data_IF_660581942302
#
_entry.id   IF_660581942302
#
_cell.length_a   1.000
_cell.length_b   1.000
_cell.length_c   1.000
_cell.angle_alpha   90.00
_cell.angle_beta   90.00
_cell.angle_gamma   90.00
#
_symmetry.space_group_name_H-M   'P 1'
#
loop_
_entity.id
_entity.type
_entity.pdbx_description
1 polymer ?
#
# COMPACT_ATOMS: atom_id res chain seq x y z
N UNK A 1 4.40 14.92 -14.50
CA UNK A 1 3.43 14.30 -15.11
C UNK A 1 2.28 15.05 -15.46
N UNK A 2 1.00 15.09 -16.49
CA UNK A 2 -0.02 15.22 -16.62
C UNK A 2 -1.02 15.14 -15.86
N UNK A 3 -2.39 15.88 -15.24
CA UNK A 3 -2.74 15.34 -14.52
C UNK A 3 -3.45 13.88 -15.13
N UNK A 4 -4.17 13.82 -16.65
CA UNK A 4 -4.71 12.67 -17.23
C UNK A 4 -3.84 11.67 -16.69
N UNK A 5 -2.56 11.66 -16.97
CA UNK A 5 -2.06 10.89 -17.01
C UNK A 5 -1.60 9.67 -15.86
N UNK A 6 -1.25 10.78 -14.82
CA UNK A 6 -1.64 10.51 -13.40
C UNK A 6 -2.61 9.47 -12.72
N UNK A 7 -4.01 10.26 -13.50
CA UNK A 7 -5.41 9.32 -13.42
C UNK A 7 -6.05 8.33 -14.02
N UNK A 8 -4.96 8.48 -15.17
CA UNK A 8 -4.73 7.31 -15.84
C UNK A 8 -4.14 5.88 -14.97
N UNK A 9 -2.64 6.17 -14.73
CA UNK A 9 -1.44 5.33 -13.93
C UNK A 9 -1.93 4.90 -12.67
N UNK A 10 -2.92 5.59 -11.71
CA UNK A 10 -3.24 5.19 -10.09
C UNK A 10 -4.16 4.02 -10.83
N UNK A 11 -5.49 4.94 -11.66
CA UNK A 11 -6.45 3.77 -11.51
C UNK A 11 -6.10 2.49 -12.17
N UNK A 12 -5.09 2.14 -13.26
CA UNK A 12 -4.67 1.10 -14.08
C UNK A 12 -4.31 0.64 -12.83
N UNK A 13 -3.16 0.61 -12.33
CA UNK A 13 -2.23 0.33 -11.64
C UNK A 13 -3.32 -0.67 -10.22
N UNK A 14 -4.18 0.13 -9.59
CA UNK A 14 -5.03 -0.17 -8.60
C UNK A 14 -5.64 -0.60 -9.16
N UNK A 15 -6.58 -0.67 -10.30
CA UNK A 15 -7.12 -1.53 -10.82
C UNK A 15 -6.62 -3.22 -11.38
N UNK A 16 -5.76 -3.20 -11.81
CA UNK A 16 -4.69 -4.22 -12.12
C UNK A 16 -4.51 -5.17 -10.78
N UNK A 17 -3.75 -4.72 -9.82
CA UNK A 17 -3.52 -4.81 -8.09
C UNK A 17 -4.59 -5.71 -7.89
N UNK A 18 -5.84 -5.13 -7.71
CA UNK A 18 -7.18 -5.55 -7.04
C UNK A 18 -7.35 -6.65 -8.03
N UNK A 19 -7.73 -6.52 -8.99
CA UNK A 19 -7.95 -7.69 -10.12
C UNK A 19 -7.21 -9.31 -10.37
N UNK A 20 -6.07 -8.91 -10.12
CA UNK A 20 -5.11 -10.15 -9.65
C UNK A 20 -5.00 -10.83 -8.18
N UNK A 21 -5.18 -9.60 -7.18
CA UNK A 21 -5.68 -10.00 -5.96
C UNK A 21 -6.88 -11.21 -6.01
N UNK A 22 -8.01 -10.57 -6.12
CA UNK A 22 -9.36 -10.99 -6.22
C UNK A 22 -9.25 -12.58 -6.94
N UNK A 23 -8.77 -12.43 -8.17
CA UNK A 23 -8.42 -13.51 -9.22
C UNK A 23 -7.85 -14.76 -8.32
N UNK A 24 -6.54 -14.36 -7.75
CA UNK A 24 -6.10 -15.42 -6.63
C UNK A 24 -7.19 -15.75 -5.50
N UNK A 25 -8.06 -14.78 -5.05
CA UNK A 25 -9.31 -15.51 -3.66
C UNK A 25 -9.98 -16.13 -3.93
N UNK A 26 -10.43 -15.97 -5.88
CA UNK A 26 -11.53 -16.60 -6.23
C UNK A 26 -11.60 -18.06 -6.71
N UNK A 27 -9.96 -18.07 -6.76
CA UNK A 27 -9.23 -19.71 -6.98
C UNK A 27 -8.72 -20.47 -5.64
N UNK A 28 -9.07 -19.98 -4.34
CA UNK A 28 -8.72 -20.77 -3.01
C UNK A 28 -7.28 -19.87 -2.87
N UNK A 29 -6.71 -18.80 -3.11
CA UNK A 29 -5.67 -18.58 -2.72
C UNK A 29 -5.45 -17.47 -1.81
N UNK A 30 -4.53 -18.83 -0.48
CA UNK A 30 -5.10 -17.64 0.67
C UNK A 30 -6.24 -18.01 1.78
N UNK A 31 -6.72 -19.25 2.01
CA UNK A 31 -8.06 -19.43 2.85
C UNK A 31 -7.72 -18.60 4.00
N UNK A 32 -7.14 -18.90 4.91
CA UNK A 32 -7.13 -18.15 6.08
C UNK A 32 -7.13 -16.63 6.26
N UNK A 33 -6.94 -15.83 5.31
CA UNK A 33 -7.47 -14.25 5.03
C UNK A 33 -8.75 -14.35 5.15
N UNK A 34 -9.63 -15.25 4.41
CA UNK A 34 -10.81 -14.92 4.52
C UNK A 34 -11.59 -15.80 5.32
N UNK A 35 -10.88 -16.83 5.75
CA UNK A 35 -11.46 -17.55 7.12
C UNK A 35 -11.28 -16.76 8.29
N UNK A 36 -10.36 -16.00 8.82
CA UNK A 36 -10.10 -15.33 9.68
C UNK A 36 -11.18 -14.14 9.44
N UNK A 37 -11.03 -13.26 8.37
CA UNK A 37 -12.64 -12.25 8.52
C UNK A 37 -13.84 -13.21 8.97
N UNK A 38 -14.26 -13.94 8.44
CA UNK A 38 -15.50 -14.71 8.36
C UNK A 38 -15.62 -14.65 9.51
N UNK A 39 -14.51 -15.59 10.61
CA UNK A 39 -14.54 -15.74 12.11
C UNK A 39 -14.95 -14.18 12.90
N UNK A 40 -14.36 -13.25 12.38
CA UNK A 40 -14.18 -11.61 12.93
C UNK A 40 -16.05 -11.06 12.49
N UNK A 41 -16.19 -11.33 11.56
CA UNK A 41 -17.92 -10.96 11.35
C UNK A 41 -18.94 -11.76 11.80
N UNK A 42 -18.49 -13.30 12.62
CA UNK A 42 -19.25 -14.35 12.93
C UNK A 42 -20.25 -15.01 11.86
N UNK A 43 -19.35 -15.14 10.41
CA UNK A 43 -20.37 -15.82 9.47
C UNK A 43 -19.60 -16.99 9.22
N UNK A 44 -18.70 -17.33 9.84
CA UNK A 44 -17.98 -18.65 9.93
C UNK A 44 -18.85 -19.78 9.84
N UNK A 45 -20.11 -19.80 10.14
CA UNK A 45 -21.37 -20.72 10.43
C UNK A 45 -22.02 -20.94 9.14
N UNK A 46 -21.95 -19.50 8.67
CA UNK A 46 -22.86 -19.60 7.52
C UNK A 46 -22.42 -19.29 6.15
N UNK A 47 -21.64 -19.47 5.85
CA UNK A 47 -20.95 -19.74 4.82
C UNK A 47 -19.54 -20.61 4.70
N UNK A 48 -19.24 -20.81 3.44
CA UNK A 48 -18.22 -21.89 3.41
C UNK A 48 -16.93 -21.05 3.03
N UNK A 49 -15.52 -21.10 3.50
CA UNK A 49 -14.73 -19.91 3.57
C UNK A 49 -14.53 -20.18 1.80
N UNK A 50 -14.55 -21.00 0.92
CA UNK A 50 -14.60 -20.91 -0.37
C UNK A 50 -15.74 -20.21 -1.36
N UNK A 51 -16.92 -19.91 -0.77
CA UNK A 51 -17.99 -19.52 -1.17
C UNK A 51 -17.91 -18.08 -0.72
N UNK A 52 -17.20 -17.77 0.56
CA UNK A 52 -16.90 -16.30 1.10
C UNK A 52 -15.71 -16.17 0.20
N UNK A 53 -14.67 -16.72 -0.42
CA UNK A 53 -13.02 -16.19 -1.18
C UNK A 53 -13.97 -15.68 -2.41
N UNK A 54 -14.49 -16.55 -3.34
CA UNK A 54 -15.56 -16.46 -4.40
C UNK A 54 -16.22 -14.97 -4.41
N UNK A 55 -17.32 -15.02 -3.71
CA UNK A 55 -18.02 -13.84 -3.74
C UNK A 55 -17.14 -12.41 -3.49
N UNK A 56 -16.42 -12.37 -2.62
CA UNK A 56 -15.75 -11.32 -1.91
C UNK A 56 -14.94 -10.87 -2.99
N UNK A 57 -14.07 -11.85 -4.01
CA UNK A 57 -13.33 -11.80 -5.04
C UNK A 57 -14.24 -11.28 -6.37
N UNK A 58 -15.40 -11.67 -6.31
CA UNK A 58 -16.08 -11.60 -7.73
C UNK A 58 -16.39 -10.06 -7.84
N UNK A 59 -17.00 -9.80 -6.32
CA UNK A 59 -17.02 -7.96 -5.77
C UNK A 59 -15.71 -7.32 -6.26
N UNK A 60 -14.86 -7.25 -5.88
CA UNK A 60 -13.24 -6.68 -6.03
C UNK A 60 -13.45 -6.34 -7.64
N UNK A 61 -13.48 -7.78 -8.28
CA UNK A 61 -13.31 -8.21 -9.78
C UNK A 61 -14.16 -6.91 -10.37
N UNK A 62 -15.62 -6.95 -9.78
CA UNK A 62 -16.60 -6.36 -9.95
C UNK A 62 -16.14 -4.54 -10.01
N UNK A 63 -15.63 -4.17 -8.96
CA UNK A 63 -14.98 -2.80 -8.55
C UNK A 63 -13.84 -2.58 -9.25
N UNK A 64 -12.84 -3.46 -9.61
CA UNK A 64 -11.42 -3.55 -10.74
C UNK A 64 -12.34 -2.84 -11.95
N UNK A 65 -13.01 -3.55 -12.85
CA UNK A 65 -13.64 -3.19 -13.66
C UNK A 65 -14.69 -1.66 -13.47
N UNK A 66 -14.88 -1.59 -13.28
CA UNK A 66 -15.64 -0.40 -12.83
C UNK A 66 -14.47 0.95 -12.46
N UNK A 67 -13.85 0.64 -12.04
CA UNK A 67 -12.80 1.77 -11.93
C UNK A 67 -11.98 2.17 -13.33
N UNK A 68 -11.79 0.60 -13.99
CA UNK A 68 -11.21 0.77 -15.36
C UNK A 68 -11.81 1.95 -16.51
N UNK A 69 -13.55 1.70 -16.67
CA UNK A 69 -14.41 1.82 -17.38
C UNK A 69 -14.85 3.50 -16.84
N UNK A 70 -14.37 3.80 -16.26
CA UNK A 70 -14.38 5.69 -15.83
C UNK A 70 -15.71 5.84 -16.01
N UNK A 71 -16.58 5.33 -16.47
CA UNK A 71 -18.19 5.99 -17.18
C UNK A 71 -18.65 7.18 -15.74
N UNK A 72 -19.19 8.09 -16.18
CA UNK A 72 -19.67 9.01 -14.92
C UNK A 72 -20.86 8.10 -14.24
N UNK A 73 -21.50 7.71 -14.68
CA UNK A 73 -22.69 6.33 -13.76
C UNK A 73 -22.03 5.75 -13.30
N UNK A 74 -20.55 4.86 -12.91
CA UNK A 74 -20.32 4.11 -11.81
C UNK A 74 -19.18 5.24 -10.94
N UNK A 75 -19.04 6.25 -11.40
CA UNK A 75 -18.12 6.94 -9.82
C UNK A 75 -18.75 6.97 -8.85
N UNK A 76 -20.10 7.23 -8.57
CA UNK A 76 -20.22 6.51 -6.93
C UNK A 76 -19.61 4.54 -6.89
N UNK A 77 -20.31 4.19 -7.37
CA UNK A 77 -20.00 2.75 -7.10
C UNK A 77 -18.81 2.35 -7.16
N UNK A 78 -17.66 2.97 -8.16
CA UNK A 78 -16.12 2.80 -7.61
C UNK A 78 -15.77 2.94 -6.44
N UNK A 79 -16.27 4.40 -6.17
CA UNK A 79 -15.35 5.16 -4.80
C UNK A 79 -15.81 4.33 -3.79
N UNK A 80 -17.68 3.72 -3.28
CA UNK A 80 -18.09 3.60 -1.94
C UNK A 80 -17.59 2.29 -2.42
N UNK A 81 -17.36 1.44 -3.33
CA UNK A 81 -16.92 0.05 -3.32
C UNK A 81 -15.46 -0.17 -3.15
N UNK A 82 -14.49 0.46 -3.41
CA UNK A 82 -13.26 0.61 -3.19
C UNK A 82 -13.33 0.78 -1.51
N UNK A 83 -13.78 2.03 -1.44
CA UNK A 83 -13.63 2.26 0.35
C UNK A 83 -13.97 0.96 1.11
N UNK A 84 -15.77 0.52 0.51
CA UNK A 84 -16.19 -0.67 1.47
C UNK A 84 -14.81 -1.77 1.43
N UNK A 85 -14.26 -2.23 0.11
CA UNK A 85 -12.77 -3.08 0.53
C UNK A 85 -12.00 -2.82 1.07
N UNK A 86 -11.48 -1.70 1.33
CA UNK A 86 -10.95 -1.06 2.42
C UNK A 86 -11.36 -1.40 3.96
N UNK A 87 -12.04 -0.90 4.36
CA UNK A 87 -13.05 -0.90 5.19
C UNK A 87 -13.31 -2.27 5.87
N UNK A 88 -14.06 -3.12 4.69
CA UNK A 88 -13.97 -4.52 5.21
C UNK A 88 -12.90 -5.37 5.66
N UNK A 89 -11.11 -5.34 5.21
CA UNK A 89 -10.43 -5.83 5.90
C UNK A 89 -10.24 -4.91 6.81
N UNK A 90 -9.98 -3.43 7.03
CA UNK A 90 -9.27 -2.84 7.97
C UNK A 90 -9.97 -2.84 9.54
N UNK A 91 -11.57 -2.90 9.42
CA UNK A 91 -11.98 -3.53 10.56
C UNK A 91 -11.52 -4.89 11.30
N UNK A 92 -10.92 -5.56 10.99
CA UNK A 92 -10.46 -6.80 11.05
C UNK A 92 -9.13 -6.49 12.20
N UNK A 93 -8.69 -5.41 12.09
CA UNK A 93 -7.44 -5.43 13.14
C UNK A 93 -7.87 -5.41 14.73
N UNK A 94 -9.15 -4.65 14.75
CA UNK A 94 -9.77 -4.42 16.21
C UNK A 94 -9.84 -6.48 16.46
N UNK A 95 -9.12 -7.70 16.05
CA UNK A 95 -9.32 -8.68 16.01
C UNK A 95 -7.73 -9.03 16.80
N UNK A 96 -7.71 -9.43 18.07
CA UNK A 96 -6.70 -10.05 18.65
C UNK A 96 -6.04 -11.52 17.48
N UNK A 97 -6.78 -11.77 17.12
CA UNK A 97 -6.32 -12.60 15.78
C UNK A 97 -4.77 -12.28 15.00
N UNK A 98 -5.06 -10.52 14.60
CA UNK A 98 -4.42 -10.06 14.11
C UNK A 98 -2.75 -9.48 14.81
N UNK A 99 -2.58 -10.08 15.87
CA UNK A 99 -1.26 -9.31 16.57
C UNK A 99 -1.01 -10.96 17.13
N UNK A 100 0.28 -10.91 17.77
CA UNK A 100 1.17 -11.60 17.69
C UNK A 100 1.20 -11.67 19.46
N UNK A 101 0.10 -12.63 19.97
CA UNK A 101 -0.12 -12.53 21.05
C UNK A 101 1.06 -13.13 22.78
N UNK A 102 2.35 -14.16 21.48
CA UNK A 102 3.33 -14.14 22.17
C UNK A 102 4.66 -13.25 22.31
N UNK A 103 4.69 -11.72 22.03
CA UNK A 103 4.95 -10.84 21.61
C UNK A 103 4.19 -9.77 22.98
N UNK A 104 3.18 -10.02 23.37
CA UNK A 104 2.12 -9.31 24.52
C UNK A 104 1.39 -8.35 23.55
N UNK A 105 0.87 -8.70 22.44
CA UNK A 105 -0.45 -8.96 21.17
C UNK A 105 0.18 -6.93 21.05
N UNK A 106 -1.21 -5.95 20.93
CA UNK A 106 -0.74 -4.87 20.09
C UNK A 106 -0.07 -4.22 20.86
N UNK A 107 0.97 -3.67 20.07
CA UNK A 107 0.89 -2.97 18.67
C UNK A 107 1.70 -4.26 17.76
N UNK A 108 2.28 -5.46 18.32
CA UNK A 108 3.24 -6.64 17.68
C UNK A 108 2.32 -7.09 16.47
N UNK A 109 2.42 -6.90 15.34
CA UNK A 109 1.20 -7.49 14.07
C UNK A 109 1.68 -8.35 13.13
N UNK A 110 1.02 -9.35 13.28
CA UNK A 110 1.24 -10.86 12.41
C UNK A 110 0.17 -10.78 11.70
N UNK A 111 -0.42 -11.60 11.30
CA UNK A 111 -1.45 -11.31 10.11
C UNK A 111 -2.06 -10.03 9.65
N UNK A 112 -2.30 -9.28 10.51
CA UNK A 112 -2.13 -7.92 9.87
C UNK A 112 -1.62 -7.40 9.11
N UNK A 113 -0.32 -7.63 9.15
CA UNK A 113 0.92 -6.76 8.21
C UNK A 113 -0.04 -6.54 6.77
N UNK A 114 -0.57 -7.82 6.36
CA UNK A 114 -1.50 -7.27 5.17
C UNK A 114 -2.59 -6.38 5.50
N UNK A 115 -3.17 -6.36 6.23
CA UNK A 115 -4.28 -5.74 6.23
C UNK A 115 -4.28 -4.38 6.35
N UNK A 116 -3.00 -3.80 7.34
CA UNK A 116 -2.51 -2.42 7.20
C UNK A 116 -2.60 -2.16 5.83
N UNK A 117 -2.43 -2.33 4.86
CA UNK A 117 -1.76 -2.42 3.32
C UNK A 117 -3.26 -1.51 3.06
N UNK A 118 -4.39 -2.17 2.96
CA UNK A 118 -5.97 -1.72 3.01
C UNK A 118 -6.01 -0.16 2.87
N UNK A 119 -5.23 0.65 3.96
CA UNK A 119 -5.34 2.31 4.65
C UNK A 119 -4.97 2.94 3.16
N UNK A 120 -4.13 1.90 2.35
CA UNK A 120 -3.47 2.69 1.07
C UNK A 120 -5.32 3.01 0.26
N UNK A 121 -5.88 2.64 -0.02
CA UNK A 121 -7.03 2.46 -0.84
C UNK A 121 -7.68 3.53 -0.85
N UNK A 122 -8.05 3.98 0.50
CA UNK A 122 -8.78 5.13 1.21
C UNK A 122 -8.73 6.52 0.58
N UNK A 123 -7.01 6.79 0.77
CA UNK A 123 -6.67 8.22 0.25
C UNK A 123 -6.43 8.15 -1.61
N UNK A 124 -6.85 6.94 -2.28
CA UNK A 124 -6.45 6.88 -3.39
C UNK A 124 -8.33 6.93 -4.16
N UNK A 125 -8.90 6.31 -3.46
CA UNK A 125 -10.27 6.77 -3.47
C UNK A 125 -11.22 8.30 -3.68
N UNK A 126 -10.65 8.85 -2.34
CA UNK A 126 -10.45 9.97 -2.29
C UNK A 126 -10.03 11.13 -3.37
N UNK A 127 -8.61 10.78 -3.59
CA UNK A 127 -7.85 11.36 -5.12
C UNK A 127 -9.24 10.95 -6.31
N UNK A 128 -9.22 9.80 -6.32
CA UNK A 128 -9.68 9.39 -7.63
C UNK A 128 -11.46 10.13 -7.44
N UNK A 129 -11.51 10.08 -6.53
CA UNK A 129 -13.33 10.54 -6.95
C UNK A 129 -13.89 11.91 -6.49
N UNK A 130 -13.37 11.89 -5.19
CA UNK A 130 -13.38 13.35 -4.33
C UNK A 130 -12.52 14.86 -4.15
N UNK A 131 -11.46 14.57 -4.96
CA UNK A 131 -10.41 15.64 -5.22
C UNK A 131 -10.48 16.86 -4.87
N UNK A 132 -11.82 17.56 -5.03
CA UNK A 132 -12.51 18.95 -5.26
C UNK A 132 -12.94 18.80 -3.66
N UNK A 133 -12.94 18.04 -3.40
CA UNK A 133 -14.11 18.54 -1.60
C UNK A 133 -12.97 18.28 -0.32
N UNK A 134 -11.09 18.32 -0.80
CA UNK A 134 -10.11 18.50 0.72
C UNK A 134 -9.20 19.38 -0.80
N UNK A 135 -8.22 19.93 0.53
CA UNK A 135 -7.53 20.85 -0.12
C UNK A 135 -5.86 20.10 -0.57
N UNK A 136 -5.28 20.74 -1.54
CA UNK A 136 -4.11 19.48 -1.70
C UNK A 136 -2.99 19.17 -0.36
N UNK A 137 -2.78 19.87 0.73
CA UNK A 137 -2.78 19.91 2.38
C UNK A 137 -2.98 18.35 3.20
N UNK A 138 -4.46 18.32 2.70
CA UNK A 138 -5.13 17.08 2.94
C UNK A 138 -4.69 16.01 2.31
N UNK A 139 -4.59 15.99 0.78
CA UNK A 139 -4.30 15.59 -0.12
C UNK A 139 -3.14 14.68 0.20
N UNK A 140 -1.80 15.39 0.34
CA UNK A 140 -0.86 15.00 0.81
C UNK A 140 -0.29 14.34 2.60
N UNK A 141 -0.97 14.94 3.11
CA UNK A 141 -1.58 13.38 4.71
C UNK A 141 -2.06 12.38 4.36
N UNK A 142 -3.12 12.81 3.81
CA UNK A 142 -3.83 11.37 3.35
C UNK A 142 -3.38 10.58 2.42
N UNK A 143 -2.30 10.49 1.81
CA UNK A 143 -1.64 9.35 0.75
C UNK A 143 -0.19 9.45 1.35
N UNK A 144 0.27 10.15 2.24
CA UNK A 144 1.59 9.95 3.38
C UNK A 144 1.01 9.34 4.27
N UNK A 145 0.20 9.20 4.95
CA UNK A 145 -0.24 8.32 6.18
C UNK A 145 -0.31 6.93 5.64
N UNK A 146 -0.44 6.65 4.58
CA UNK A 146 -0.73 4.90 4.84
C UNK A 146 0.88 4.07 4.15
N UNK A 147 1.27 5.12 3.57
CA UNK A 147 3.38 4.83 3.53
C UNK A 147 3.79 5.07 5.19
N UNK A 148 3.35 6.07 5.76
CA UNK A 148 4.18 6.23 7.27
C UNK A 148 3.42 4.42 7.44
N UNK A 149 2.17 4.16 7.84
CA UNK A 149 1.69 3.34 8.40
C UNK A 149 2.33 2.04 8.07
N UNK A 150 2.55 1.91 6.82
CA UNK A 150 3.08 0.11 6.57
C UNK A 150 4.99 0.49 6.42
N UNK A 151 5.49 1.56 6.15
CA UNK A 151 7.01 1.45 6.69
C UNK A 151 7.22 1.47 8.12
N UNK A 152 6.68 2.38 8.64
CA UNK A 152 7.13 2.45 10.33
C UNK A 152 6.88 1.34 11.24
N UNK A 153 5.39 0.64 11.04
CA UNK A 153 5.15 -0.62 11.94
C UNK A 153 5.90 -1.85 11.26
N UNK A 154 6.02 -2.11 9.45
CA UNK A 154 6.18 -3.37 9.51
C UNK A 154 7.85 -3.22 9.64
N UNK A 155 8.31 -1.68 9.23
CA UNK A 155 10.16 -1.35 9.49
C UNK A 155 10.14 -1.86 10.83
N UNK A 156 9.11 -1.45 11.65
CA UNK A 156 9.93 -1.31 13.55
C UNK A 156 9.62 -2.81 13.72
N UNK A 157 9.01 -4.17 13.16
CA UNK A 157 9.09 -5.47 13.13
C UNK A 157 10.06 -5.97 13.10
N UNK A 158 10.29 -5.13 12.07
CA UNK A 158 12.29 -6.20 11.58
C UNK A 158 13.26 -6.05 12.75
N UNK A 159 12.89 -5.30 13.73
CA UNK A 159 13.85 -5.95 14.89
C UNK A 159 13.69 -6.81 15.55
N UNK A 160 12.50 -7.45 15.30
CA UNK A 160 12.18 -9.04 16.23
C UNK A 160 12.53 -9.76 15.28
N UNK A 161 12.89 -10.99 15.85
CA UNK A 161 13.86 -12.02 15.35
C UNK A 161 12.66 -13.00 14.49
N UNK A 162 11.13 -13.25 14.32
CA UNK A 162 10.03 -13.49 13.95
C UNK A 162 10.14 -13.13 12.32
N UNK A 163 10.03 -11.53 12.25
CA UNK A 163 10.37 -10.67 11.03
C UNK A 163 11.52 -11.03 10.38
N UNK A 164 12.61 -11.35 10.81
CA UNK A 164 13.73 -11.48 10.18
C UNK A 164 13.71 -12.41 9.58
N UNK A 165 13.33 -13.90 10.19
CA UNK A 165 12.80 -15.41 9.82
C UNK A 165 11.66 -15.37 8.65
N UNK A 166 10.83 -14.28 8.78
CA UNK A 166 9.99 -14.24 7.52
C UNK A 166 10.29 -13.80 6.80
N UNK A 167 10.71 -12.65 6.63
CA UNK A 167 11.37 -11.96 5.29
C UNK A 167 12.81 -12.75 4.40
N UNK A 168 13.22 -13.43 5.28
CA UNK A 168 14.59 -14.30 5.05
C UNK A 168 14.36 -14.95 3.41
N UNK A 169 13.18 -15.08 2.92
CA UNK A 169 13.25 -16.34 2.37
C UNK A 169 13.26 -15.14 0.63
N UNK A 170 12.31 -14.03 1.41
CA UNK A 170 12.66 -13.02 0.25
C UNK A 170 13.82 -12.14 -0.40
N UNK A 171 14.55 -12.04 0.75
CA UNK A 171 15.71 -11.28 0.69
C UNK A 171 16.79 -12.40 0.12
N UNK A 172 16.62 -13.74 0.88
CA UNK A 172 17.78 -14.62 0.01
C UNK A 172 17.45 -15.10 -1.75
N UNK A 173 16.60 -14.77 -1.60
CA UNK A 173 15.91 -15.16 -3.43
C UNK A 173 15.95 -14.35 -4.25
N UNK A 174 16.29 -12.66 -3.68
CA UNK A 174 16.88 -11.60 -4.10
C UNK A 174 17.75 -11.13 -5.01
N UNK A 175 17.66 -10.62 -6.36
CA UNK A 175 19.25 -10.68 -6.89
C UNK A 175 19.83 -9.49 -6.55
N UNK A 176 18.78 -7.93 -5.59
CA UNK A 176 18.98 -7.40 -4.91
C UNK A 176 19.32 -7.28 -4.08
N UNK A 177 19.26 -8.21 -3.22
CA UNK A 177 19.20 -8.11 -1.72
C UNK A 177 19.77 -9.31 -1.21
N UNK A 178 19.90 -10.47 -1.72
CA UNK A 178 20.82 -11.67 -1.43
C UNK A 178 21.93 -11.25 -0.73
N UNK A 179 22.88 -10.21 -1.21
CA UNK A 179 23.92 -9.93 -1.10
C UNK A 179 24.31 -9.39 0.70
N UNK A 180 23.22 -9.16 1.02
CA UNK A 180 23.38 -8.67 2.56
C UNK A 180 23.71 -9.96 2.85
N UNK A 181 23.09 -10.85 3.16
CA UNK A 181 23.48 -12.11 3.63
C UNK A 181 24.86 -12.72 3.72
N UNK A 182 25.40 -12.44 2.49
CA UNK A 182 27.02 -12.70 2.48
C UNK A 182 27.96 -11.66 3.46
N UNK A 183 27.43 -10.22 3.93
CA UNK A 183 27.96 -9.80 4.66
C UNK A 183 27.13 -9.63 5.84
N UNK A 184 25.75 -9.93 6.46
CA UNK A 184 25.20 -9.75 7.52
C UNK A 184 25.07 -10.98 7.79
N UNK A 185 23.97 -10.84 9.08
CA UNK A 185 23.36 -12.15 9.93
C UNK A 185 21.79 -11.77 9.29
N UNK A 186 21.09 -12.94 9.29
CA UNK A 186 19.89 -12.59 9.28
C UNK A 186 18.84 -11.24 10.02
N UNK A 187 19.45 -11.79 11.17
CA UNK A 187 19.05 -9.95 12.18
C UNK A 187 19.47 -9.30 11.68
N UNK A 188 20.93 -8.84 11.55
CA UNK A 188 21.23 -7.59 11.16
C UNK A 188 20.83 -6.78 9.64
N UNK A 189 20.79 -7.76 8.59
CA UNK A 189 19.92 -7.34 7.50
C UNK A 189 18.32 -7.11 7.49
N UNK A 190 18.38 -7.57 8.28
CA UNK A 190 16.87 -7.58 9.03
C UNK A 190 16.14 -5.73 9.34
N UNK A 191 17.13 -5.88 10.59
CA UNK A 191 17.31 -4.42 11.28
C UNK A 191 18.04 -3.11 10.17
N UNK A 192 18.91 -3.55 9.47
CA UNK A 192 19.55 -2.72 8.14
C UNK A 192 17.70 -1.88 7.28
N UNK A 193 17.13 -3.09 6.82
CA UNK A 193 15.96 -2.83 6.06
C UNK A 193 15.10 -2.22 6.54
N UNK A 194 15.06 -2.47 8.55
CA UNK A 194 14.18 -1.38 9.45
C UNK A 194 14.09 -0.36 9.72
N UNK A 195 15.86 0.22 9.83
CA UNK A 195 15.93 1.26 9.68
C UNK A 195 16.13 2.14 8.47
N UNK A 196 16.20 1.00 7.46
CA UNK A 196 15.93 2.27 6.08
C UNK A 196 14.57 2.49 5.74
N UNK A 197 13.41 1.74 6.29
CA UNK A 197 11.86 2.02 6.33
C UNK A 197 11.72 3.28 6.94
N UNK A 198 12.27 3.54 8.33
CA UNK A 198 11.64 3.72 9.47
C UNK A 198 12.45 5.33 9.02
N UNK A 199 13.59 5.38 8.69
CA UNK A 199 14.67 6.39 8.25
C UNK A 199 13.77 7.78 7.22
N UNK A 200 13.88 7.08 6.17
CA UNK A 200 13.08 7.59 4.50
C UNK A 200 11.43 7.96 5.02
N UNK A 201 11.19 6.91 5.26
CA UNK A 201 9.45 7.47 5.87
C UNK A 201 9.91 8.74 7.05
N UNK A 202 10.51 8.79 7.90
CA UNK A 202 10.21 9.69 8.93
C UNK A 202 10.77 11.51 8.05
N UNK A 203 11.74 10.80 7.00
CA UNK A 203 12.36 11.91 6.05
C UNK A 203 11.43 12.60 5.28
N UNK A 204 10.45 11.48 4.57
CA UNK A 204 9.18 11.99 3.63
C UNK A 204 8.33 13.09 4.40
N UNK A 205 7.85 12.41 5.80
CA UNK A 205 7.32 13.07 6.63
C UNK A 205 7.50 14.82 6.61
N UNK A 206 8.97 14.93 7.29
CA UNK A 206 9.50 16.11 7.16
C UNK A 206 9.59 16.73 6.09
N UNK A 207 9.74 16.07 4.99
CA UNK A 207 9.75 16.77 3.36
C UNK A 207 8.45 17.60 3.17
N UNK A 208 7.35 16.60 3.25
CA UNK A 208 6.02 17.38 3.48
C UNK A 208 5.85 18.25 4.14
N UNK A 209 6.44 18.38 5.76
CA UNK A 209 5.84 19.44 6.51
C UNK A 209 6.47 20.32 6.79
N UNK A 210 7.69 20.74 5.81
CA UNK A 210 8.78 21.57 5.76
C UNK A 210 8.41 22.07 4.24
N UNK A 211 7.83 21.26 3.47
CA UNK A 211 7.80 21.89 1.87
C UNK A 211 9.02 21.58 1.37
N UNK A 212 10.27 20.96 1.64
CA UNK A 212 11.67 20.96 0.97
C UNK A 212 11.35 20.56 -0.03
N UNK A 213 11.56 20.65 -1.07
CA UNK A 213 11.39 19.90 -2.85
C UNK A 213 12.62 19.11 -2.82
N UNK A 214 13.82 19.19 -2.70
CA UNK A 214 14.57 18.37 -3.21
C UNK A 214 14.54 17.10 -2.46
N UNK A 215 14.39 17.47 -0.63
CA UNK A 215 14.30 16.34 0.50
C UNK A 215 13.13 15.54 0.35
N UNK A 216 12.00 16.00 -0.27
CA UNK A 216 10.93 15.23 -0.73
C UNK A 216 11.21 14.04 -1.59
N UNK A 217 11.32 14.60 -2.87
CA UNK A 217 12.35 13.24 -3.92
C UNK A 217 12.79 12.60 -3.56
N UNK A 218 13.94 12.67 -3.07
CA UNK A 218 14.88 11.93 -2.28
C UNK A 218 14.16 10.59 -1.26
N UNK A 219 13.22 11.33 -0.52
CA UNK A 219 12.59 10.22 0.17
C UNK A 219 11.48 9.55 -0.59
N UNK A 220 10.72 10.15 -1.56
CA UNK A 220 9.81 9.17 -1.79
C UNK A 220 10.41 8.73 -2.70
N UNK A 221 11.47 8.48 -3.57
CA UNK A 221 12.26 7.66 -4.20
C UNK A 221 12.92 6.53 -3.37
N UNK A 222 12.98 6.85 -2.32
CA UNK A 222 13.71 5.72 -1.38
C UNK A 222 12.65 4.82 -0.86
N UNK A 223 11.38 5.41 -0.61
CA UNK A 223 10.01 4.63 -0.14
C UNK A 223 9.35 4.13 -1.29
N UNK A 224 9.76 4.82 -2.48
CA UNK A 224 9.44 3.92 -3.58
C UNK A 224 9.99 2.88 -3.74
N UNK A 225 11.45 3.10 -3.41
CA UNK A 225 12.07 1.94 -4.11
C UNK A 225 11.82 0.76 -2.86
N UNK A 226 11.50 0.42 -1.64
CA UNK A 226 10.93 -0.63 -1.49
C UNK A 226 10.33 -1.00 -2.01
N UNK A 227 8.70 -0.21 -2.32
CA UNK A 227 8.08 -1.40 -2.64
C UNK A 227 7.99 -1.57 -4.42
N UNK A 228 8.84 -0.69 -4.86
CA UNK A 228 9.27 -1.38 -5.99
C UNK A 228 9.66 -3.31 -5.73
N UNK A 229 10.59 -3.08 -4.52
CA UNK A 229 11.70 -3.76 -4.76
C UNK A 229 10.81 -4.85 -3.83
N UNK A 230 9.55 -4.91 -3.22
CA UNK A 230 8.94 -6.06 -3.23
C UNK A 230 8.42 -6.58 -4.08
N UNK A 231 7.46 -5.57 -4.98
CA UNK A 231 7.16 -6.43 -6.22
C UNK A 231 8.41 -7.25 -7.15
N UNK A 232 9.50 -7.16 -7.07
CA UNK A 232 10.52 -8.21 -7.78
C UNK A 232 10.29 -9.93 -6.63
N UNK A 233 9.73 -9.64 -5.57
CA UNK A 233 9.61 -10.69 -5.13
C UNK A 233 8.42 -11.85 -5.43
N UNK A 234 7.70 -10.81 -6.54
CA UNK A 234 6.39 -11.86 -6.98
C UNK A 234 7.32 -12.94 -8.10
N UNK A 235 8.62 -12.45 -8.51
CA UNK A 235 8.83 -13.33 -9.66
C UNK A 235 10.10 -13.95 -8.83
N UNK A 236 10.79 -13.29 -8.00
CA UNK A 236 12.15 -13.68 -7.18
C UNK A 236 11.96 -14.99 -6.20
N UNK A 237 10.62 -14.93 -5.79
CA UNK A 237 10.71 -15.78 -4.33
C UNK A 237 9.70 -16.73 -4.50
N UNK A 238 10.22 -17.84 -4.86
CA UNK A 238 9.53 -19.46 -4.37
C UNK A 238 8.80 -19.29 -3.84
N UNK A 239 7.59 -19.92 -4.31
CA UNK A 239 5.48 -20.06 -4.03
C UNK A 239 5.50 -18.89 -3.53
N UNK A 240 5.79 -17.32 -4.15
CA UNK A 240 5.00 -16.12 -4.26
C UNK A 240 3.94 -16.84 -5.27
N UNK A 241 4.54 -16.64 -6.09
CA UNK A 241 2.96 -17.02 -7.44
C UNK A 241 2.34 -18.99 -6.98
N UNK A 242 1.19 -19.19 -7.69
CA UNK A 242 0.85 -20.56 -7.68
C UNK A 242 0.13 -20.56 -9.39
N UNK A 243 0.43 -21.87 -10.02
CA UNK A 243 -0.25 -21.79 -10.89
C UNK A 243 -1.69 -22.38 -10.81
N UNK A 244 -2.35 -22.78 -9.81
CA UNK A 244 -3.73 -23.04 -9.48
C UNK A 244 -4.44 -22.03 -8.88
N UNK A 245 -4.13 -21.29 -8.29
CA UNK A 245 -4.56 -19.92 -7.42
C UNK A 245 -3.62 -18.64 -7.32
N UNK A 246 -3.46 -18.75 -8.70
CA UNK A 246 -2.23 -17.52 -9.30
C UNK A 246 -0.87 -16.62 -8.35
N UNK A 247 -1.38 -16.61 -7.44
CA UNK A 247 -0.51 -15.73 -6.03
C UNK A 247 -0.70 -17.14 -4.83
N UNK A 248 -0.01 -16.94 -4.14
CA UNK A 248 -0.47 -17.37 -2.21
C UNK A 248 -0.23 -16.31 -1.62
N UNK A 249 0.00 -16.67 -0.56
CA UNK A 249 -0.47 -15.72 0.66
C UNK A 249 0.80 -14.97 0.45
N UNK A 250 2.18 -14.96 0.55
CA UNK A 250 3.12 -14.40 -0.32
C UNK A 250 2.81 -13.04 -1.18
N UNK A 251 2.15 -13.71 -2.40
CA UNK A 251 2.19 -13.40 -3.60
C UNK A 251 1.06 -11.81 -3.11
N UNK A 252 -0.06 -12.15 -2.44
CA UNK A 252 -1.11 -11.48 -2.33
C UNK A 252 -0.78 -10.61 -1.18
N UNK A 253 0.42 -10.48 -0.49
CA UNK A 253 0.71 -9.58 0.46
C UNK A 253 1.69 -8.58 -0.26
N UNK A 254 2.50 -9.14 -1.36
CA UNK A 254 3.44 -8.15 -1.78
C UNK A 254 2.62 -7.43 -3.37
N UNK A 255 1.52 -8.16 -4.15
CA UNK A 255 0.59 -7.44 -5.15
C UNK A 255 0.41 -5.97 -4.51
N UNK A 256 -0.38 -5.86 -3.19
CA UNK A 256 -0.66 -4.68 -2.46
C UNK A 256 0.45 -3.93 -2.42
N UNK A 257 1.19 -3.91 -2.21
CA UNK A 257 2.50 -2.98 -2.48
C UNK A 257 2.54 -1.94 -3.52
N UNK A 258 1.91 -2.16 -4.95
CA UNK A 258 1.70 -1.22 -6.00
C UNK A 258 0.81 0.06 -5.34
N UNK A 259 -0.87 -0.17 -4.78
CA UNK A 259 -1.22 0.25 -3.93
C UNK A 259 -0.61 2.32 -3.33
N UNK A 260 0.94 1.53 -2.61
CA UNK A 260 1.89 2.83 -2.10
C UNK A 260 2.29 3.08 -2.75
N UNK A 261 2.91 2.68 -4.41
CA UNK A 261 3.67 3.28 -5.20
C UNK A 261 2.33 4.45 -6.08
N UNK A 262 0.66 4.43 -5.98
CA UNK A 262 -0.06 4.89 -6.23
C UNK A 262 -0.03 5.78 -5.50
N UNK A 263 -0.19 6.28 -3.93
CA UNK A 263 0.37 7.06 -3.19
C UNK A 263 1.30 7.95 -3.28
N UNK A 264 2.50 7.34 -3.96
CA UNK A 264 3.51 8.02 -4.02
C UNK A 264 3.65 8.92 -5.18
N UNK A 265 3.10 8.54 -6.13
CA UNK A 265 2.67 9.34 -7.34
C UNK A 265 1.62 10.40 -7.59
N UNK A 266 0.98 9.69 -6.25
CA UNK A 266 -0.30 11.39 -5.92
C UNK A 266 0.23 12.25 -5.59
N UNK A 267 1.49 11.90 -4.31
CA UNK A 267 2.80 13.17 -3.35
C UNK A 267 3.39 13.60 -4.46
N UNK A 268 3.54 12.94 -5.57
CA UNK A 268 4.62 13.79 -6.32
C UNK A 268 4.08 14.62 -7.37
N UNK A 269 2.70 14.77 -7.92
CA UNK A 269 2.25 15.48 -8.65
C UNK A 269 1.61 16.29 -7.40
N UNK A 270 1.37 16.57 -6.40
CA UNK A 270 0.45 17.41 -5.50
C UNK A 270 2.03 18.38 -5.05
N UNK A 271 2.96 17.87 -4.97
CA UNK A 271 4.29 18.38 -4.40
C UNK A 271 4.76 19.70 -5.45
N UNK A 272 4.64 19.19 -6.66
CA UNK A 272 5.00 19.81 -7.88
C UNK A 272 3.87 20.79 -8.38
N UNK A 273 2.72 20.86 -8.29
CA UNK A 273 1.61 21.69 -8.04
C UNK A 273 1.89 23.03 -7.20
N UNK A 274 2.06 22.27 -5.79
CA UNK A 274 2.28 23.83 -4.89
C UNK A 274 3.74 24.92 -5.13
N UNK A 275 4.93 23.93 -6.05
CA UNK A 275 5.78 24.79 -6.29
C UNK A 275 5.37 26.11 -7.36
N UNK A 276 4.91 25.51 -8.45
CA UNK A 276 4.15 26.73 -9.33
C UNK A 276 3.42 27.10 -9.02
N UNK A 277 2.69 27.29 -8.39
CA UNK A 277 1.59 28.37 -7.45
C UNK A 277 2.38 29.74 -6.96
N UNK A 278 3.63 28.78 -6.09
CA UNK A 278 4.04 30.22 -5.05
C UNK A 278 5.51 30.54 -6.19
N UNK A 279 5.56 30.15 -7.12
CA UNK A 279 6.70 30.77 -8.27
C UNK A 279 5.90 31.89 -9.18
N UNK A 280 4.83 31.72 -9.44
CA UNK A 280 4.12 32.73 -10.11
C UNK A 280 3.60 33.89 -9.14
N UNK A 281 3.15 33.69 -7.58
CA UNK A 281 2.84 34.95 -6.67
C UNK A 281 3.67 35.85 -6.74
N UNK A 282 5.34 35.24 -6.10
CA UNK A 282 6.43 35.97 -6.31
C UNK A 282 6.88 36.58 -7.68
N UNK A 283 6.50 36.72 -8.65
CA UNK A 283 6.41 37.00 -9.90
C UNK A 283 5.89 38.26 -10.28
N UNK A 284 4.48 38.08 -9.36
CA UNK A 284 3.48 39.22 -9.55
C UNK A 284 3.70 40.23 -8.63
N UNK A 285 4.12 40.00 -7.37
CA UNK A 285 4.14 40.87 -6.41
C UNK A 285 5.40 41.60 -6.85
N UNK A 286 6.69 40.92 -7.07
CA UNK A 286 7.64 41.70 -8.04
C UNK A 286 7.16 42.60 -9.08
N UNK A 287 6.47 42.31 -9.93
CA UNK A 287 6.00 43.05 -10.85
C UNK A 287 5.61 44.15 -10.36
N UNK A 288 4.26 44.07 -9.66
CA UNK A 288 3.84 45.18 -8.92
C UNK A 288 3.98 45.83 -7.79
N UNK A 289 5.43 45.85 -7.50
CA UNK A 289 6.57 46.68 -6.78
C UNK A 289 6.99 47.69 -7.53
N UNK A 290 6.93 47.12 -9.13
CA UNK A 290 8.44 47.92 -10.28
C UNK A 290 7.60 48.65 -10.39
N UNK A 291 5.91 48.84 -10.05
CA UNK A 291 5.03 49.77 -11.03
C UNK A 291 4.89 50.58 -10.15
#
# INVERSE_FOLDING_TARGET
MQHKTLINLVTGLTAFSLFIFALSMMLGGNDRYVQTALKFYYLDSAISDVLAAQLLGGFIVIISALLVSRQPAFKNASMWGLTAIALLFLVTLFSESRWIQSHGGFPVIGSGQGIIKYFALLPIAVYLFAREKFSTRAHLWFNFFPVAVVLLWIGGMKFLELEAKGIEPLVSNSPFMSWLYDLFSVQMASNLIGIYDIFFTALLGAAIFLRHKPLFVISALACGAVFVMTQTFLITTPGALSVSTLLTGTGQFVIKDIWFICNLLILHHLINQTTDSTSTEIKSEQQSSMA
#
